data_IF_937752070350
#
_entry.id   IF_937752070350
#
_cell.length_a   1.000
_cell.length_b   1.000
_cell.length_c   1.000
_cell.angle_alpha   90.00
_cell.angle_beta   90.00
_cell.angle_gamma   90.00
#
_symmetry.space_group_name_H-M   'P 1'
#
loop_
_entity.id
_entity.type
_entity.pdbx_description
1 polymer ?
#
# COMPACT_ATOMS: atom_id res chain seq x y z
N UNK A 1 -2.52 19.43 -37.14
CA UNK A 1 -2.03 18.48 -36.36
C UNK A 1 -3.26 18.07 -36.00
N UNK A 2 -4.40 17.13 -36.34
CA UNK A 2 -4.33 16.21 -36.40
C UNK A 2 -4.68 14.99 -35.40
N UNK A 3 -5.84 14.90 -34.69
CA UNK A 3 -6.09 13.83 -34.36
C UNK A 3 -5.75 12.91 -33.31
N UNK A 4 -6.57 13.09 -31.86
CA UNK A 4 -6.39 11.52 -31.28
C UNK A 4 -8.32 11.79 -31.01
N UNK A 5 -8.85 10.59 -31.60
CA UNK A 5 -10.29 10.35 -31.06
C UNK A 5 -9.96 9.01 -31.39
N UNK A 6 -10.66 8.55 -30.16
CA UNK A 6 -11.60 7.53 -29.69
C UNK A 6 -10.76 5.62 -29.93
N UNK A 7 -10.44 5.49 -28.93
CA UNK A 7 -10.59 3.88 -28.56
C UNK A 7 -11.37 3.37 -27.23
N UNK A 8 -12.26 4.23 -26.54
CA UNK A 8 -12.46 4.43 -25.48
C UNK A 8 -13.52 3.00 -25.54
N UNK A 9 -13.13 1.86 -25.32
CA UNK A 9 -13.84 0.49 -25.41
C UNK A 9 -14.47 0.29 -23.81
N UNK A 10 -15.53 1.17 -23.39
CA UNK A 10 -16.21 0.75 -22.35
C UNK A 10 -15.63 1.12 -20.94
N UNK A 11 -14.80 1.78 -20.90
CA UNK A 11 -14.76 1.74 -18.85
C UNK A 11 -14.47 3.02 -18.65
N UNK A 12 -15.42 3.87 -17.91
CA UNK A 12 -15.14 5.34 -17.47
C UNK A 12 -13.55 5.35 -16.33
N UNK A 13 -13.68 4.49 -15.82
CA UNK A 13 -12.61 4.40 -15.16
C UNK A 13 -11.03 4.35 -15.20
N UNK A 14 -11.14 3.67 -16.74
CA UNK A 14 -9.82 3.45 -17.42
C UNK A 14 -9.02 4.81 -17.92
N UNK A 15 -9.81 6.10 -17.90
CA UNK A 15 -9.96 7.21 -18.65
C UNK A 15 -9.08 7.99 -17.37
N UNK A 16 -9.26 7.57 -16.26
CA UNK A 16 -9.08 8.61 -15.17
C UNK A 16 -7.59 7.89 -14.79
N UNK A 17 -7.67 6.52 -14.81
CA UNK A 17 -6.11 5.84 -14.48
C UNK A 17 -4.77 6.04 -15.51
N UNK A 18 -4.95 6.95 -16.76
CA UNK A 18 -4.28 7.77 -17.45
C UNK A 18 -4.31 8.78 -17.27
N UNK A 19 -5.15 9.65 -16.75
CA UNK A 19 -4.81 10.95 -16.60
C UNK A 19 -3.91 11.00 -15.45
N UNK A 20 -3.36 10.13 -14.81
CA UNK A 20 -2.66 10.25 -13.24
C UNK A 20 -1.18 9.63 -13.44
N UNK A 21 -1.22 8.39 -15.00
CA UNK A 21 -0.08 8.08 -15.08
C UNK A 21 1.00 9.18 -16.30
N UNK A 22 1.52 10.53 -16.02
CA UNK A 22 2.55 11.60 -16.47
C UNK A 22 3.80 10.96 -16.41
N UNK A 23 4.47 10.22 -17.31
CA UNK A 23 5.73 9.70 -17.37
C UNK A 23 6.85 10.49 -17.05
N UNK A 24 6.97 10.89 -15.42
CA UNK A 24 8.09 12.18 -15.33
C UNK A 24 8.74 11.65 -13.72
N UNK A 25 7.86 11.18 -13.32
CA UNK A 25 8.53 10.52 -11.50
C UNK A 25 7.49 9.19 -11.25
N UNK A 26 8.62 8.20 -11.25
CA UNK A 26 8.15 7.20 -10.70
C UNK A 26 8.24 6.97 -8.95
N UNK A 27 8.06 7.43 -8.76
CA UNK A 27 8.17 8.08 -6.92
C UNK A 27 6.73 9.48 -6.54
N UNK A 28 6.13 9.74 -7.37
CA UNK A 28 4.92 10.40 -6.77
C UNK A 28 3.84 9.51 -6.12
N UNK A 29 4.19 9.93 -4.75
CA UNK A 29 2.90 9.16 -3.84
C UNK A 29 1.72 9.62 -4.58
N UNK A 30 0.86 8.64 -5.58
CA UNK A 30 -0.20 9.07 -6.12
C UNK A 30 -1.01 8.70 -4.57
N UNK A 31 -1.59 10.06 -3.99
CA UNK A 31 -2.69 9.82 -2.72
C UNK A 31 -3.65 9.17 -3.50
N UNK A 32 -3.51 8.22 -2.56
CA UNK A 32 -5.20 6.66 -2.70
C UNK A 32 -6.43 7.95 -3.03
N UNK A 33 -7.06 7.08 -4.32
CA UNK A 33 -8.27 8.06 -4.24
C UNK A 33 -9.06 7.93 -3.19
N UNK A 34 -9.77 9.47 -3.33
CA UNK A 34 -10.90 9.39 -1.89
C UNK A 34 -12.21 8.40 -2.46
N UNK A 35 -12.48 7.61 -1.16
CA UNK A 35 -13.07 6.15 -1.34
C UNK A 35 -14.29 6.41 -2.22
N UNK A 36 -15.01 8.03 -2.65
CA UNK A 36 -15.81 8.08 -3.46
C UNK A 36 -15.34 8.36 -4.67
N UNK A 37 -13.95 8.24 -5.32
CA UNK A 37 -13.90 7.76 -6.60
C UNK A 37 -13.62 6.26 -7.07
N UNK A 38 -13.91 5.47 -5.89
CA UNK A 38 -13.79 3.78 -5.92
C UNK A 38 -15.08 3.20 -6.88
N UNK A 39 -14.67 3.03 -7.73
CA UNK A 39 -15.96 2.15 -8.64
C UNK A 39 -17.11 1.40 -7.51
N UNK A 40 -18.15 1.76 -7.76
CA UNK A 40 -18.86 0.62 -6.84
C UNK A 40 -18.66 -0.67 -7.20
N UNK A 41 -18.88 -0.93 -8.50
CA UNK A 41 -18.62 -2.51 -8.33
C UNK A 41 -16.78 -3.38 -7.67
N UNK A 42 -16.44 -2.18 -7.67
CA UNK A 42 -14.99 -2.47 -7.46
C UNK A 42 -15.49 -2.82 -5.52
N UNK A 43 -15.70 -1.84 -4.87
CA UNK A 43 -16.25 -1.45 -3.60
C UNK A 43 -17.06 -2.97 -3.43
N UNK A 44 -17.75 -3.10 -3.88
CA UNK A 44 -18.43 -4.24 -3.62
C UNK A 44 -18.07 -5.66 -4.12
N UNK A 45 -17.08 -5.67 -4.95
CA UNK A 45 -16.00 -6.81 -5.02
C UNK A 45 -15.05 -6.81 -3.57
N UNK A 46 -14.88 -5.95 -2.81
CA UNK A 46 -13.93 -5.51 -1.62
C UNK A 46 -14.29 -5.98 -0.46
N UNK A 47 -15.93 -5.71 -0.71
CA UNK A 47 -17.14 -5.55 0.42
C UNK A 47 -17.54 -7.19 0.79
N UNK A 48 -17.22 -8.09 -0.50
CA UNK A 48 -17.40 -9.52 -0.60
C UNK A 48 -16.25 -10.48 0.17
N UNK A 49 -15.20 -10.06 0.47
CA UNK A 49 -13.75 -10.62 0.90
C UNK A 49 -13.75 -10.56 3.00
N UNK A 50 -13.39 -11.89 2.81
CA UNK A 50 -13.19 -12.37 4.45
C UNK A 50 -12.39 -11.25 4.31
N UNK A 51 -12.26 -11.30 6.52
CA UNK A 51 -11.55 -10.96 6.91
C UNK A 51 -9.69 -10.92 6.43
N UNK A 52 -9.64 -12.19 6.52
CA UNK A 52 -8.18 -12.86 6.05
C UNK A 52 -7.90 -11.96 4.97
N UNK A 53 -8.59 -12.18 4.02
CA UNK A 53 -8.14 -11.38 2.23
C UNK A 53 -8.02 -9.62 2.48
N UNK A 54 -8.97 -9.57 2.76
CA UNK A 54 -9.30 -7.78 3.32
C UNK A 54 -7.87 -7.33 4.20
N UNK A 55 -7.35 -8.05 5.16
CA UNK A 55 -6.17 -8.05 6.13
C UNK A 55 -4.97 -8.00 5.27
N UNK A 56 -4.69 -9.47 3.92
CA UNK A 56 -3.61 -9.64 3.08
C UNK A 56 -3.65 -8.59 1.81
N UNK A 57 -4.56 -7.98 1.33
CA UNK A 57 -4.66 -7.12 0.75
C UNK A 57 -4.48 -5.54 1.42
N UNK A 58 -4.55 -5.39 2.67
CA UNK A 58 -4.60 -4.03 2.60
C UNK A 58 -2.82 -4.07 3.38
N UNK A 59 -2.28 -5.59 3.60
CA UNK A 59 -0.96 -5.69 3.98
C UNK A 59 0.04 -5.27 2.80
N UNK A 60 -0.57 -5.90 1.55
CA UNK A 60 0.78 -5.77 -0.04
C UNK A 60 0.39 -4.37 0.24
N UNK A 61 -0.92 -3.30 0.02
CA UNK A 61 -0.96 -2.26 0.07
C UNK A 61 0.08 -1.33 1.14
N UNK A 62 0.24 -1.33 2.53
CA UNK A 62 1.18 -0.93 3.39
C UNK A 62 2.57 -1.25 3.29
N UNK A 63 2.67 -2.43 2.76
CA UNK A 63 4.27 -2.31 2.44
C UNK A 63 5.07 -2.16 1.44
N UNK A 64 6.47 -1.11 1.56
CA UNK A 64 7.04 -0.99 0.25
C UNK A 64 7.14 -1.89 -0.62
N UNK A 65 7.68 -3.16 -0.24
CA UNK A 65 8.18 -4.71 -0.65
C UNK A 65 7.87 -5.72 -0.39
N UNK A 66 6.14 -5.94 -0.52
CA UNK A 66 5.65 -7.00 0.15
C UNK A 66 6.07 -8.53 -0.85
N UNK A 67 6.28 -9.20 0.57
CA UNK A 67 6.60 -11.07 0.03
C UNK A 67 6.06 -11.83 0.96
N UNK A 68 5.89 -12.77 0.68
CA UNK A 68 4.86 -13.92 1.38
C UNK A 68 5.32 -14.45 2.67
N UNK A 69 7.12 -14.16 2.92
CA UNK A 69 7.45 -14.34 4.19
C UNK A 69 7.10 -13.25 5.54
N UNK A 70 7.18 -12.23 4.56
CA UNK A 70 6.71 -11.40 5.75
C UNK A 70 5.38 -11.16 5.87
N UNK A 71 4.30 -11.48 4.77
CA UNK A 71 2.90 -11.19 4.91
C UNK A 71 2.40 -12.90 6.01
N UNK A 72 3.28 -13.63 6.05
CA UNK A 72 2.90 -15.18 6.54
C UNK A 72 3.42 -14.97 7.94
N UNK A 73 4.63 -13.90 8.66
CA UNK A 73 5.23 -13.12 9.62
C UNK A 73 4.14 -12.68 10.31
N UNK A 74 3.53 -11.54 9.33
CA UNK A 74 2.57 -10.54 10.64
C UNK A 74 0.99 -10.99 10.33
N UNK A 75 0.77 -11.69 9.45
CA UNK A 75 -0.81 -12.58 9.42
C UNK A 75 -0.90 -13.75 9.74
N UNK A 76 -0.04 -14.76 9.88
CA UNK A 76 0.19 -15.80 10.27
C UNK A 76 -0.05 -17.16 9.44
N UNK A 77 0.02 -18.20 9.46
CA UNK A 77 0.55 -19.33 8.65
C UNK A 77 -0.47 -19.76 7.66
N UNK A 78 -1.84 -18.98 7.97
CA UNK A 78 -3.53 -19.33 7.55
C UNK A 78 -2.98 -18.46 5.57
N UNK A 79 -2.27 -17.26 5.97
CA UNK A 79 -1.71 -16.18 4.80
C UNK A 79 -1.82 -16.79 3.59
N UNK A 80 -0.83 -17.89 3.58
CA UNK A 80 -0.86 -18.43 2.08
C UNK A 80 -1.54 -18.99 1.26
N UNK A 81 -2.83 -19.47 2.16
CA UNK A 81 -3.98 -19.86 1.31
C UNK A 81 -4.91 -19.36 1.29
N UNK A 82 -4.65 -17.55 1.91
CA UNK A 82 -5.61 -16.86 1.06
C UNK A 82 -4.88 -15.95 0.09
N UNK A 83 -3.35 -16.27 0.12
CA UNK A 83 -2.90 -15.31 -1.01
C UNK A 83 -3.58 -16.35 -2.62
N UNK A 84 -3.21 -17.41 -2.17
CA UNK A 84 -3.77 -17.92 -3.56
C UNK A 84 -5.17 -18.19 -3.65
N UNK A 85 -5.99 -17.86 -3.10
CA UNK A 85 -7.47 -17.48 -3.45
C UNK A 85 -7.49 -15.88 -3.89
N UNK A 86 -6.51 -15.38 -3.31
CA UNK A 86 -6.60 -14.05 -4.07
C UNK A 86 -6.35 -13.82 -5.38
N UNK A 87 -5.26 -14.58 -5.73
CA UNK A 87 -4.34 -14.79 -6.90
C UNK A 87 -5.06 -15.31 -7.86
N UNK A 88 -6.23 -16.56 -7.69
CA UNK A 88 -6.91 -17.27 -8.51
C UNK A 88 -8.42 -16.21 -9.08
N UNK A 89 -8.30 -15.17 -7.89
CA UNK A 89 -9.42 -14.17 -7.95
C UNK A 89 -8.70 -13.02 -9.28
N UNK A 90 -7.22 -12.56 -9.70
CA UNK A 90 -7.10 -12.11 -10.52
C UNK A 90 -6.78 -10.93 -9.22
N UNK A 91 -6.69 -10.81 -8.08
CA UNK A 91 -6.76 -9.72 -7.63
C UNK A 91 -4.82 -9.14 -7.44
N UNK A 92 -4.48 -10.02 -7.10
CA UNK A 92 -2.65 -10.16 -7.54
C UNK A 92 -2.05 -10.94 -8.25
N UNK A 93 -0.58 -10.89 -8.11
CA UNK A 93 0.02 -11.74 -8.65
C UNK A 93 1.10 -12.10 -8.05
N UNK A 94 1.38 -13.19 -8.52
CA UNK A 94 2.63 -13.64 -7.05
C UNK A 94 3.56 -13.79 -7.93
N UNK A 95 5.08 -13.44 -8.22
CA UNK A 95 6.13 -13.62 -8.32
C UNK A 95 7.40 -14.34 -7.48
N UNK A 96 7.27 -15.53 -7.72
CA UNK A 96 7.98 -15.98 -6.37
C UNK A 96 7.71 -15.46 -5.05
N UNK A 97 9.05 -14.93 -4.59
CA UNK A 97 8.24 -14.40 -3.12
C UNK A 97 7.57 -13.09 -3.08
N UNK A 98 7.70 -12.50 -4.44
CA UNK A 98 7.21 -10.78 -4.33
C UNK A 98 5.51 -11.14 -4.37
N UNK A 99 4.72 -10.56 -4.20
CA UNK A 99 3.51 -10.36 -4.40
C UNK A 99 3.34 -8.81 -4.78
N UNK A 100 2.04 -9.07 -5.65
CA UNK A 100 2.35 -7.36 -6.31
C UNK A 100 0.36 -7.42 -6.87
N UNK A 101 -0.30 -5.95 -6.72
CA UNK A 101 -1.78 -6.16 -7.47
C UNK A 101 -1.90 -6.02 -9.05
N UNK A 102 -2.41 -6.77 -9.05
CA UNK A 102 -2.50 -7.38 -10.50
C UNK A 102 -3.59 -6.15 -11.37
N UNK A 103 -4.04 -4.79 -10.80
CA UNK A 103 -4.57 -3.86 -11.22
C UNK A 103 -3.88 -2.44 -10.09
N UNK A 104 -3.13 -1.40 -10.97
CA UNK A 104 -2.91 -0.42 -10.21
C UNK A 104 -3.88 0.00 -9.27
N UNK A 105 -5.19 0.29 -9.50
CA UNK A 105 -6.71 0.67 -8.69
C UNK A 105 -6.56 0.15 -7.28
N UNK A 106 -6.31 -1.08 -7.49
CA UNK A 106 -6.57 -2.06 -6.67
C UNK A 106 -5.98 -1.43 -5.30
N UNK A 107 -5.07 -1.10 -5.13
CA UNK A 107 -4.08 -0.27 -4.14
C UNK A 107 -4.58 0.59 -3.31
N UNK A 108 -5.16 1.73 -4.46
CA UNK A 108 -5.65 2.73 -4.12
C UNK A 108 -7.19 2.45 -3.07
N UNK A 109 -8.19 1.68 -3.99
CA UNK A 109 -9.24 1.38 -3.61
C UNK A 109 -9.33 0.86 -1.95
N UNK A 110 -8.52 -0.48 -2.14
CA UNK A 110 -8.25 -0.72 -0.69
C UNK A 110 -7.67 0.01 0.54
N UNK A 111 -6.79 0.83 0.19
CA UNK A 111 -6.50 1.81 1.21
C UNK A 111 -7.52 3.00 1.50
N UNK A 112 -8.54 3.01 0.54
CA UNK A 112 -9.60 4.13 0.54
C UNK A 112 -10.11 3.71 1.24
N UNK A 113 -11.09 2.24 1.32
CA UNK A 113 -11.97 1.57 2.06
C UNK A 113 -11.73 0.96 3.17
N UNK A 114 -10.17 1.03 3.64
CA UNK A 114 -10.13 0.61 5.40
C UNK A 114 -10.22 1.09 6.05
N UNK A 115 -10.70 0.94 7.23
CA UNK A 115 -11.36 2.02 8.61
C UNK A 115 -9.88 2.06 8.84
N UNK A 116 -9.91 3.33 9.75
CA UNK A 116 -8.49 3.98 10.49
C UNK A 116 -8.28 2.83 11.84
N UNK A 117 -9.04 1.84 12.13
CA UNK A 117 -9.00 0.93 13.24
C UNK A 117 -7.89 0.08 12.90
N UNK A 118 -8.63 -0.55 11.54
CA UNK A 118 -8.21 -1.72 10.15
C UNK A 118 -6.60 -1.71 10.59
N UNK A 119 -6.58 -0.34 10.12
CA UNK A 119 -5.06 0.15 9.35
C UNK A 119 -4.40 0.28 10.21
N UNK A 120 -4.44 0.86 11.14
CA UNK A 120 -3.57 1.29 12.58
C UNK A 120 -3.22 -0.23 13.34
N UNK A 121 -4.49 -1.19 13.36
CA UNK A 121 -4.23 -2.57 13.80
C UNK A 121 -3.55 -3.06 12.81
N UNK A 122 -3.37 -3.36 11.52
CA UNK A 122 -2.69 -3.90 10.52
C UNK A 122 -0.93 -3.21 10.75
N UNK A 123 -0.68 -1.90 10.58
CA UNK A 123 0.52 -1.22 10.55
C UNK A 123 1.18 -1.65 12.08
N UNK A 124 0.71 -1.84 13.18
CA UNK A 124 1.08 -2.31 14.72
C UNK A 124 1.38 -3.70 14.32
N UNK A 125 1.21 -4.63 13.45
CA UNK A 125 1.40 -5.51 13.21
C UNK A 125 2.67 -5.77 12.52
N UNK A 126 2.89 -4.87 10.91
CA UNK A 126 3.51 -5.23 10.17
C UNK A 126 4.89 -4.25 11.22
N UNK A 127 4.69 -3.39 11.71
CA UNK A 127 6.05 -3.06 12.37
C UNK A 127 6.80 -3.94 13.39
N UNK A 128 6.09 -5.05 14.07
CA UNK A 128 6.34 -6.09 15.00
C UNK A 128 7.65 -7.34 13.78
N UNK A 129 7.34 -7.28 12.91
CA UNK A 129 7.72 -8.42 11.67
C UNK A 129 8.68 -7.45 10.52
N UNK A 130 8.73 -6.24 10.71
CA UNK A 130 9.99 -5.52 9.49
C UNK A 130 11.26 -5.31 9.99
N UNK A 131 12.15 -5.93 9.38
CA UNK A 131 13.44 -5.79 9.85
C UNK A 131 14.33 -4.06 9.28
N UNK A 132 13.78 -4.01 8.18
CA UNK A 132 14.34 -2.38 7.75
C UNK A 132 13.93 -1.34 8.69
N UNK A 133 14.78 -0.44 9.08
CA UNK A 133 14.55 0.66 10.08
C UNK A 133 13.98 1.37 9.26
N UNK A 134 13.30 2.32 8.49
CA UNK A 134 13.15 2.98 8.15
C UNK A 134 11.25 2.85 7.74
N UNK A 135 11.52 1.48 6.70
CA UNK A 135 10.55 0.78 7.34
C UNK A 135 9.32 0.50 7.96
N UNK A 136 10.12 0.09 8.94
CA UNK A 136 9.32 -0.22 10.44
C UNK A 136 8.91 1.28 10.72
N UNK A 137 9.80 2.18 11.11
CA UNK A 137 9.87 3.93 11.42
C UNK A 137 8.29 4.17 10.65
N UNK A 138 8.21 3.80 9.66
CA UNK A 138 6.55 4.01 8.19
C UNK A 138 5.38 3.47 9.23
N UNK A 139 5.69 2.09 9.46
CA UNK A 139 4.54 1.23 10.10
C UNK A 139 4.71 1.62 11.62
N UNK A 140 5.49 2.49 12.23
CA UNK A 140 4.90 2.61 13.73
C UNK A 140 4.29 4.23 13.63
N UNK A 141 4.96 4.80 12.76
CA UNK A 141 4.21 6.45 12.47
C UNK A 141 2.53 5.82 12.14
N UNK A 142 2.18 5.31 10.87
CA UNK A 142 0.53 4.91 10.66
C UNK A 142 -0.06 4.16 11.51
N UNK A 143 0.67 3.39 12.45
CA UNK A 143 -0.02 2.68 13.63
C UNK A 143 -0.14 3.49 14.21
N UNK A 144 -0.10 4.76 14.65
CA UNK A 144 -0.35 5.99 15.40
C UNK A 144 0.11 5.68 16.68
N UNK A 145 1.58 4.70 16.94
CA UNK A 145 2.64 4.62 17.94
C UNK A 145 3.37 5.55 18.75
N UNK A 146 3.19 7.19 18.35
CA UNK A 146 3.92 8.24 18.38
C UNK A 146 4.84 8.11 19.58
N UNK A 147 4.87 7.58 20.51
CA UNK A 147 6.03 7.33 21.64
C UNK A 147 6.92 6.53 20.99
N UNK A 148 6.70 5.72 20.23
CA UNK A 148 7.45 4.70 19.82
C UNK A 148 8.22 4.75 18.22
N UNK A 149 6.90 5.50 17.80
CA UNK A 149 7.35 6.28 15.92
C UNK A 149 8.77 7.37 16.00
N UNK A 150 8.52 7.79 16.96
CA UNK A 150 9.10 9.06 16.96
C UNK A 150 10.80 9.00 17.30
N UNK A 151 11.23 8.00 18.43
CA UNK A 151 12.73 7.93 18.27
C UNK A 151 13.13 7.02 16.83
N UNK A 152 11.92 6.32 16.56
CA UNK A 152 12.40 5.39 15.10
C UNK A 152 12.35 5.89 13.70
N UNK A 153 11.43 7.26 13.68
CA UNK A 153 11.76 8.24 12.47
C UNK A 153 12.93 8.51 12.85
N UNK A 154 13.37 9.84 14.03
CA UNK A 154 14.59 10.35 14.03
C UNK A 154 15.56 9.34 13.29
N UNK A 155 15.71 8.32 14.17
CA UNK A 155 16.96 7.32 13.88
C UNK A 155 17.22 6.67 12.30
N UNK A 156 16.06 6.47 11.99
CA UNK A 156 15.85 6.21 10.93
C UNK A 156 16.00 7.32 9.38
N UNK A 157 15.67 8.21 9.94
CA UNK A 157 15.71 9.46 8.99
C UNK A 157 17.63 10.16 9.13
N UNK A 158 18.56 10.12 10.19
CA UNK A 158 19.82 10.37 10.71
C UNK A 158 20.50 9.24 9.23
N UNK A 159 20.10 7.89 9.75
CA UNK A 159 20.76 6.51 8.79
C UNK A 159 20.02 7.19 7.35
N UNK A 160 19.38 7.46 7.03
CA UNK A 160 19.26 7.95 5.39
C UNK A 160 20.19 8.94 4.99
N UNK A 161 20.41 10.13 6.24
CA UNK A 161 20.76 11.20 5.77
C UNK A 161 22.60 10.47 5.57
N UNK A 162 22.93 10.05 6.21
CA UNK A 162 24.03 9.03 6.62
C UNK A 162 24.48 8.78 5.33
N UNK A 163 23.69 8.20 4.41
CA UNK A 163 23.80 7.40 3.21
C UNK A 163 23.61 7.57 1.77
N UNK A 164 23.00 9.30 2.06
CA UNK A 164 23.01 10.31 0.87
C UNK A 164 21.62 10.13 0.35
N UNK A 165 20.84 9.79 1.49
CA UNK A 165 19.12 9.64 1.30
C UNK A 165 18.11 10.75 1.67
N UNK A 166 18.51 12.29 1.52
CA UNK A 166 18.31 13.39 1.70
C UNK A 166 16.89 13.03 1.33
N UNK A 167 16.06 12.70 0.61
CA UNK A 167 14.70 12.67 0.19
C UNK A 167 13.92 12.12 0.72
N UNK A 168 14.71 10.52 1.37
CA UNK A 168 13.88 9.82 2.35
C UNK A 168 14.18 9.96 3.98
N UNK A 169 15.31 11.21 4.22
CA UNK A 169 15.15 11.36 5.51
C UNK A 169 14.39 12.77 5.58
N UNK A 170 14.03 13.28 4.70
CA UNK A 170 13.05 14.90 4.96
C UNK A 170 11.12 14.00 4.83
N UNK A 171 11.00 12.62 4.21
CA UNK A 171 9.63 12.00 4.41
C UNK A 171 9.79 11.52 5.74
N UNK A 172 10.57 10.94 6.49
CA UNK A 172 10.46 10.19 7.85
C UNK A 172 10.10 11.30 8.95
N UNK A 173 10.87 12.40 8.47
CA UNK A 173 10.96 13.63 9.58
C UNK A 173 8.94 14.42 9.26
N UNK A 174 9.17 14.88 8.02
CA UNK A 174 7.43 14.77 8.09
C UNK A 174 6.14 14.03 8.74
N UNK A 175 6.56 12.97 8.41
CA UNK A 175 5.71 11.89 9.64
C UNK A 175 5.88 11.91 10.97
N UNK A 176 6.65 12.66 11.33
CA UNK A 176 6.79 12.87 12.78
C UNK A 176 6.42 14.56 12.84
N UNK A 177 5.94 15.39 11.99
CA UNK A 177 5.35 16.65 12.36
C UNK A 177 3.98 16.58 11.87
N UNK A 178 3.33 15.55 10.71
CA UNK A 178 2.11 15.36 10.59
C UNK A 178 0.78 14.75 11.41
N UNK A 179 1.41 14.16 12.79
CA UNK A 179 1.03 13.53 13.57
C UNK A 179 1.16 14.52 14.79
#
# INVERSE_FOLDING_TARGET
LRRICVAAAGNPGQALALAAASPADAQATVAAPPAALVPPALADALDQLDAAAADALLAITSLSRPTLSLLRRALGAGTIATIERLELRGLIAVAGERVTFAQPLLAGAVDALASDARRRALHRRLAAVVDHPEERARQLAHADLLPQALPALRTAAAGAAARGAPATAAELLGLALDR
#
